data_IF_981523661373
#
_entry.id   IF_981523661373
#
_cell.length_a   1.000
_cell.length_b   1.000
_cell.length_c   1.000
_cell.angle_alpha   90.00
_cell.angle_beta   90.00
_cell.angle_gamma   90.00
#
_symmetry.space_group_name_H-M   'P 1'
#
loop_
_entity.id
_entity.type
_entity.pdbx_description
1 polymer ?
#
# COMPACT_ATOMS: atom_id res chain seq x y z
N UNK A 1 -22.14 -1.16 25.88
CA UNK A 1 -22.23 -0.21 24.38
C UNK A 1 -20.35 -1.17 24.23
N UNK A 2 -20.46 -1.98 23.80
CA UNK A 2 -18.89 -2.74 23.49
C UNK A 2 -17.78 -1.56 22.18
N UNK A 3 -16.71 -1.97 23.29
CA UNK A 3 -15.84 -0.83 21.76
C UNK A 3 -15.60 -1.95 20.53
N UNK A 4 -15.76 -3.15 20.54
CA UNK A 4 -15.46 -3.63 19.50
C UNK A 4 -16.68 -4.04 18.70
N UNK A 5 -17.79 -3.10 19.04
CA UNK A 5 -18.92 -2.83 18.31
C UNK A 5 -18.66 -1.34 17.11
N UNK A 6 -17.84 -0.56 17.28
CA UNK A 6 -17.58 0.29 16.80
C UNK A 6 -16.39 -0.27 15.30
N UNK A 7 -16.30 -1.67 15.16
CA UNK A 7 -15.49 -1.64 13.93
C UNK A 7 -15.90 -1.99 13.05
N UNK A 8 -16.17 -0.94 11.74
CA UNK A 8 -16.57 -0.90 10.74
C UNK A 8 -16.10 -1.49 10.05
N UNK A 9 -16.97 -2.86 9.34
CA UNK A 9 -16.14 -3.71 8.32
C UNK A 9 -15.63 -3.09 6.88
N UNK A 10 -14.61 -2.34 7.34
CA UNK A 10 -14.15 -2.13 5.50
C UNK A 10 -13.62 -2.73 4.84
N UNK A 11 -14.49 -4.27 4.57
CA UNK A 11 -14.01 -4.87 3.36
C UNK A 11 -15.25 -5.28 2.45
N UNK A 12 -15.26 -4.24 1.84
CA UNK A 12 -16.11 -4.39 0.12
C UNK A 12 -15.82 -5.57 -0.54
N UNK A 13 -14.49 -5.28 -0.26
CA UNK A 13 -14.31 -6.93 -1.56
C UNK A 13 -12.77 -7.11 -0.46
N UNK A 14 -13.02 -8.74 -0.13
CA UNK A 14 -11.51 -9.45 -0.13
C UNK A 14 -10.31 -10.02 -1.01
N UNK A 15 -9.33 -9.94 -0.33
CA UNK A 15 -8.10 -10.84 -0.85
C UNK A 15 -8.07 -12.61 -0.21
N UNK A 16 -8.26 -13.02 -1.24
CA UNK A 16 -7.91 -14.39 -0.87
C UNK A 16 -6.32 -14.88 -1.52
N UNK A 17 -5.93 -15.71 -1.06
CA UNK A 17 -5.06 -16.39 -1.43
C UNK A 17 -5.10 -16.94 -3.43
N UNK A 18 -6.08 -17.67 -3.23
CA UNK A 18 -6.27 -17.66 -4.95
C UNK A 18 -6.85 -17.17 -5.61
N UNK A 19 -6.88 -15.82 -5.44
CA UNK A 19 -6.86 -14.41 -6.04
C UNK A 19 -5.90 -13.73 -6.10
N UNK A 20 -5.37 -13.69 -5.35
CA UNK A 20 -4.23 -13.13 -5.65
C UNK A 20 -2.66 -13.30 -6.55
N UNK A 21 -2.22 -12.22 -7.06
CA UNK A 21 -0.91 -12.83 -8.15
C UNK A 21 0.10 -13.17 -7.58
N UNK A 22 0.79 -14.09 -8.28
CA UNK A 22 2.00 -14.64 -7.88
C UNK A 22 2.88 -14.21 -7.66
N UNK A 23 3.01 -13.24 -8.55
CA UNK A 23 3.92 -12.01 -8.68
C UNK A 23 3.36 -11.11 -7.77
N UNK A 24 4.13 -11.04 -7.13
CA UNK A 24 3.34 -9.95 -5.59
C UNK A 24 3.91 -8.22 -6.28
N UNK A 25 4.61 -8.03 -7.85
CA UNK A 25 4.62 -6.64 -8.48
C UNK A 25 3.47 -6.47 -8.96
N UNK A 26 3.16 -7.28 -9.97
CA UNK A 26 1.64 -7.73 -10.55
C UNK A 26 0.55 -7.33 -9.72
N UNK A 27 0.55 -7.78 -8.78
CA UNK A 27 -0.38 -7.90 -7.41
C UNK A 27 -0.54 -6.39 -7.10
N UNK A 28 0.49 -5.66 -6.57
CA UNK A 28 0.50 -4.38 -6.47
C UNK A 28 0.24 -3.48 -8.19
N UNK A 29 0.56 -3.59 -8.78
CA UNK A 29 0.13 -2.84 -9.91
C UNK A 29 -1.06 -2.75 -10.51
N UNK A 30 -1.92 -4.06 -10.17
CA UNK A 30 -2.98 -4.32 -9.81
C UNK A 30 -3.97 -3.60 -9.31
N UNK A 31 -3.71 -3.05 -8.07
CA UNK A 31 -4.40 -2.66 -6.56
C UNK A 31 -3.54 -1.01 -7.47
N UNK A 32 -3.15 0.03 -8.00
CA UNK A 32 -1.85 0.78 -7.83
C UNK A 32 -3.76 1.35 -9.19
N UNK A 33 -3.69 0.52 -10.40
CA UNK A 33 -4.61 0.56 -10.98
C UNK A 33 -6.04 0.93 -10.54
N UNK A 34 -6.70 0.47 -9.84
CA UNK A 34 -7.33 -0.06 -9.25
C UNK A 34 -7.52 1.50 -8.42
N UNK A 35 -6.41 1.59 -7.57
CA UNK A 35 -6.72 3.26 -7.32
C UNK A 35 -6.96 4.46 -7.66
N UNK A 36 -5.72 4.13 -9.23
CA UNK A 36 -6.27 5.27 -10.20
C UNK A 36 -7.49 5.55 -10.76
N UNK A 37 -8.23 4.00 -11.48
CA UNK A 37 -9.54 4.21 -11.92
C UNK A 37 -10.43 4.63 -10.95
N UNK A 38 -10.54 4.37 -9.65
CA UNK A 38 -11.46 4.86 -8.40
C UNK A 38 -11.04 6.49 -8.19
N UNK A 39 -10.00 7.06 -8.72
CA UNK A 39 -9.96 8.60 -8.99
C UNK A 39 -9.28 8.87 -7.29
N UNK A 40 -8.78 8.14 -6.61
CA UNK A 40 -8.16 8.20 -5.19
C UNK A 40 -7.34 9.62 -5.10
N UNK A 41 -7.35 10.39 -4.23
CA UNK A 41 -6.83 11.16 -4.41
C UNK A 41 -4.98 10.72 -3.72
N UNK A 42 -3.64 11.34 -4.40
CA UNK A 42 -2.52 10.95 -4.76
C UNK A 42 -2.22 9.68 -3.98
N UNK A 43 -2.70 8.60 -5.43
CA UNK A 43 -2.63 7.21 -5.18
C UNK A 43 -1.08 6.66 -4.54
N UNK A 44 -0.64 7.55 -5.21
CA UNK A 44 1.15 7.29 -5.65
C UNK A 44 2.05 7.99 -4.17
N UNK A 45 1.63 8.38 -2.93
CA UNK A 45 1.93 8.92 -2.04
C UNK A 45 2.14 7.67 -1.07
N UNK A 46 3.38 7.66 -0.79
CA UNK A 46 3.71 5.92 0.12
C UNK A 46 4.40 6.75 1.83
N UNK A 47 4.54 6.41 2.56
CA UNK A 47 4.94 6.74 3.98
C UNK A 47 6.25 5.90 3.93
N UNK A 48 7.34 6.53 3.42
CA UNK A 48 8.96 5.67 3.47
C UNK A 48 9.63 5.81 5.47
N UNK A 49 9.35 5.01 5.76
CA UNK A 49 9.95 4.44 7.30
C UNK A 49 11.48 4.04 6.70
N UNK A 50 12.59 4.82 7.52
CA UNK A 50 13.95 4.47 7.21
C UNK A 50 14.93 4.68 9.09
N UNK A 51 16.08 3.98 9.43
CA UNK A 51 16.28 3.81 10.41
C UNK A 51 17.98 4.39 10.23
N UNK A 52 18.22 5.44 10.92
CA UNK A 52 19.83 6.02 11.52
C UNK A 52 20.52 5.38 11.77
N UNK A 53 21.70 4.94 12.51
CA UNK A 53 22.96 4.50 12.95
C UNK A 53 22.44 4.65 14.84
N UNK A 54 21.45 5.45 15.21
CA UNK A 54 20.82 5.62 16.33
C UNK A 54 20.03 4.59 16.76
N UNK A 55 19.64 3.79 16.04
CA UNK A 55 18.32 3.22 15.99
C UNK A 55 16.78 3.64 15.90
N UNK A 56 16.82 4.42 15.77
CA UNK A 56 15.58 5.88 15.65
C UNK A 56 14.50 5.60 14.47
N UNK A 57 13.68 4.93 14.29
CA UNK A 57 12.75 5.19 13.16
C UNK A 57 12.37 6.52 12.85
N UNK A 58 12.68 7.09 11.61
CA UNK A 58 11.60 8.34 11.17
C UNK A 58 10.95 7.92 10.27
N UNK A 59 9.99 8.37 9.84
CA UNK A 59 8.64 8.34 8.29
C UNK A 59 8.86 9.60 7.95
N UNK A 60 8.36 10.17 6.50
CA UNK A 60 8.06 10.65 5.85
C UNK A 60 6.91 10.75 4.84
N UNK A 61 6.53 11.30 3.82
CA UNK A 61 6.15 10.75 2.84
C UNK A 61 7.08 11.26 1.54
N UNK A 62 6.73 10.57 0.29
CA UNK A 62 7.60 10.53 -0.32
C UNK A 62 6.81 10.25 -1.80
N UNK A 63 7.41 10.38 -2.97
CA UNK A 63 6.01 9.85 -4.12
C UNK A 63 6.32 8.45 -5.41
N UNK A 64 5.55 7.70 -5.12
CA UNK A 64 6.16 6.61 -5.90
C UNK A 64 6.10 6.93 -7.22
N UNK A 65 7.55 6.84 -8.38
CA UNK A 65 7.46 7.00 -9.70
C UNK A 65 7.60 5.88 -10.72
N UNK A 66 7.95 4.88 -10.03
CA UNK A 66 7.98 3.33 -10.79
C UNK A 66 8.32 2.01 -10.25
N UNK A 67 8.05 1.33 -10.98
CA UNK A 67 8.77 -0.01 -10.53
C UNK A 67 9.54 -0.54 -11.77
N UNK A 68 11.05 -0.53 -11.32
CA UNK A 68 12.16 -0.73 -12.31
C UNK A 68 13.18 -1.10 -11.49
N UNK A 69 13.84 -2.73 -12.04
CA UNK A 69 14.75 -4.11 -11.79
C UNK A 69 13.80 -4.51 -10.86
N UNK A 70 12.73 -4.42 -10.58
CA UNK A 70 11.99 -5.55 -9.42
C UNK A 70 11.94 -4.94 -8.21
N UNK A 71 11.76 -3.71 -8.18
CA UNK A 71 12.02 -2.76 -6.40
C UNK A 71 11.13 -1.47 -7.20
N UNK A 72 10.65 -0.98 -6.30
CA UNK A 72 10.25 0.59 -6.23
C UNK A 72 10.86 1.38 -6.50
N UNK A 73 10.82 2.87 -7.09
CA UNK A 73 11.17 3.67 -7.53
C UNK A 73 10.99 5.03 -6.71
N UNK A 74 11.03 6.11 -5.87
CA UNK A 74 10.64 7.07 -5.20
C UNK A 74 11.60 8.13 -5.21
#
# INVERSE_FOLDING_TARGET
MNIADLRQEYMRAGLSEARAERDPLRQFERWFDDALRARLPLPNAMTLATVGADGAPSARVVLLKGIEGGGFVF
#
